data_IF_310224172796
#
_entry.id   IF_310224172796
#
_cell.length_a   1.000
_cell.length_b   1.000
_cell.length_c   1.000
_cell.angle_alpha   90.00
_cell.angle_beta   90.00
_cell.angle_gamma   90.00
#
_symmetry.space_group_name_H-M   'P 1'
#
loop_
_entity.id
_entity.type
_entity.pdbx_description
1 polymer ?
#
# COMPACT_ATOMS: atom_id res chain seq x y z
N UNK A 1 -2.47 -81.60 -24.27
CA UNK A 1 -1.60 -81.89 -23.46
C UNK A 1 -1.16 -80.68 -22.05
N UNK A 2 -1.82 -80.23 -21.56
CA UNK A 2 -1.49 -79.62 -19.90
C UNK A 2 -1.71 -78.69 -19.44
N UNK A 3 -2.83 -78.48 -18.58
CA UNK A 3 -3.15 -77.00 -18.11
C UNK A 3 -2.55 -76.67 -16.74
N UNK A 4 -2.21 -75.47 -16.58
CA UNK A 4 -1.41 -74.83 -15.34
C UNK A 4 -2.25 -73.98 -15.12
N UNK A 5 -3.21 -73.07 -14.67
CA UNK A 5 -3.78 -71.79 -13.81
C UNK A 5 -3.73 -71.47 -12.67
N UNK A 6 -2.93 -70.68 -12.04
CA UNK A 6 -2.50 -70.61 -11.05
C UNK A 6 -2.74 -68.59 -11.11
N UNK A 7 -4.03 -68.07 -11.31
CA UNK A 7 -4.51 -66.81 -10.21
C UNK A 7 -3.88 -67.04 -8.76
N UNK A 8 -3.43 -65.73 -8.72
CA UNK A 8 -3.00 -64.65 -6.97
C UNK A 8 -2.53 -63.92 -7.76
N UNK A 9 -2.67 -62.67 -7.98
CA UNK A 9 -3.10 -61.57 -6.95
C UNK A 9 -2.44 -61.56 -6.26
N UNK A 10 -1.59 -60.36 -5.71
CA UNK A 10 -1.19 -59.83 -5.27
C UNK A 10 -0.49 -58.28 -5.76
N UNK A 11 -0.92 -57.05 -5.66
CA UNK A 11 -0.37 -55.78 -5.78
C UNK A 11 0.45 -54.93 -4.49
N UNK A 12 1.40 -55.06 -5.11
CA UNK A 12 2.15 -54.13 -4.52
C UNK A 12 2.76 -53.10 -5.12
N UNK A 13 1.78 -52.28 -5.41
CA UNK A 13 2.51 -51.03 -5.91
C UNK A 13 2.81 -50.00 -5.08
N UNK A 14 4.05 -49.48 -4.06
CA UNK A 14 3.87 -48.59 -3.58
C UNK A 14 5.16 -47.69 -3.82
N UNK A 15 6.26 -47.31 -4.18
CA UNK A 15 6.82 -46.85 -4.85
C UNK A 15 6.57 -45.42 -5.75
N UNK A 16 5.97 -44.76 -4.85
CA UNK A 16 5.51 -42.85 -5.64
C UNK A 16 5.38 -41.97 -5.04
N UNK A 17 6.64 -41.85 -3.63
CA UNK A 17 6.23 -40.82 -3.05
C UNK A 17 7.48 -39.47 -3.81
N UNK A 18 6.44 -39.14 -5.16
CA UNK A 18 7.27 -38.58 -5.19
C UNK A 18 6.33 -36.96 -5.54
N UNK A 19 6.03 -36.20 -4.29
CA UNK A 19 4.86 -34.87 -4.35
C UNK A 19 6.07 -34.13 -4.98
N UNK A 20 5.98 -33.59 -5.95
CA UNK A 20 5.99 -31.91 -6.15
C UNK A 20 6.74 -31.48 -5.30
N UNK A 21 7.44 -31.08 -4.65
CA UNK A 21 7.34 -30.10 -3.75
C UNK A 21 7.97 -28.66 -4.71
N UNK A 22 6.79 -27.85 -4.50
CA UNK A 22 6.44 -26.85 -5.04
C UNK A 22 7.81 -26.26 -4.39
N UNK A 23 9.03 -26.06 -5.52
CA UNK A 23 9.75 -25.07 -4.68
C UNK A 23 9.22 -24.05 -4.76
N UNK A 24 9.10 -23.27 -3.96
CA UNK A 24 8.92 -22.05 -3.83
C UNK A 24 10.16 -21.08 -4.45
N UNK A 25 9.72 -20.45 -5.66
CA UNK A 25 11.06 -19.73 -6.39
C UNK A 25 11.24 -18.86 -5.03
N UNK A 26 12.57 -18.56 -5.03
CA UNK A 26 13.35 -17.40 -4.82
C UNK A 26 12.42 -16.25 -4.88
N UNK A 27 11.72 -15.97 -3.47
CA UNK A 27 10.94 -14.52 -4.12
C UNK A 27 12.36 -13.73 -4.15
N UNK A 28 12.23 -13.18 -5.20
CA UNK A 28 13.35 -11.71 -5.62
C UNK A 28 13.63 -11.06 -3.87
N UNK A 29 14.52 -11.47 -3.72
CA UNK A 29 15.38 -10.59 -1.90
C UNK A 29 15.11 -9.49 -2.47
N UNK A 30 13.45 -8.88 -1.51
CA UNK A 30 13.20 -7.87 -1.59
C UNK A 30 13.90 -7.05 -1.15
N UNK A 31 15.10 -6.36 -2.48
CA UNK A 31 15.41 -4.81 -2.19
C UNK A 31 14.79 -3.89 -1.09
N UNK A 32 15.19 -3.51 -0.52
CA UNK A 32 14.44 -2.47 0.62
C UNK A 32 13.95 -1.37 -0.33
N UNK A 33 12.05 -1.75 -0.28
CA UNK A 33 11.80 -1.31 -1.21
C UNK A 33 10.15 -1.93 -0.87
N UNK A 34 9.42 -0.96 -1.61
CA UNK A 34 7.98 -0.80 -1.31
C UNK A 34 7.04 -2.39 -1.75
N UNK A 35 6.19 -3.13 -0.97
CA UNK A 35 5.41 -4.46 -1.38
C UNK A 35 4.62 -3.56 -2.09
N UNK A 36 4.80 -3.94 -3.32
CA UNK A 36 3.65 -3.45 -4.56
C UNK A 36 2.04 -4.01 -4.44
N UNK A 37 1.98 -5.65 -3.70
CA UNK A 37 1.39 -6.22 -4.05
C UNK A 37 0.47 -5.62 -2.51
N UNK A 38 0.72 -5.86 -1.42
CA UNK A 38 0.48 -5.22 -0.60
C UNK A 38 -0.01 -3.83 -0.77
N UNK A 39 0.30 -2.76 -1.68
CA UNK A 39 0.07 -1.41 -1.58
C UNK A 39 -1.25 -0.97 -2.75
N UNK A 40 -1.42 -1.94 -3.42
CA UNK A 40 -2.34 -2.20 -4.65
C UNK A 40 -3.57 -2.98 -3.84
N UNK A 41 -3.42 -3.96 -2.85
CA UNK A 41 -4.17 -4.68 -1.67
C UNK A 41 -5.20 -2.87 -0.83
N UNK A 42 -4.24 -2.34 -0.71
CA UNK A 42 -4.57 -0.86 -0.45
C UNK A 42 -5.41 -0.38 -1.00
N UNK A 43 -5.73 -0.39 -1.92
CA UNK A 43 -6.06 0.55 -3.01
C UNK A 43 -5.03 1.48 -3.40
N UNK A 44 -3.68 1.35 -3.25
CA UNK A 44 -2.51 2.64 -3.23
C UNK A 44 -1.74 2.06 -4.74
N UNK A 45 -1.01 2.94 -5.19
CA UNK A 45 -0.05 2.87 -5.85
C UNK A 45 1.11 3.04 -5.35
N UNK A 46 1.93 2.24 -5.97
CA UNK A 46 3.89 2.57 -5.93
C UNK A 46 4.40 3.91 -7.03
N UNK A 47 4.61 4.94 -6.30
CA UNK A 47 5.14 5.67 -6.99
C UNK A 47 6.34 6.56 -6.71
N UNK A 48 7.21 6.68 -7.39
CA UNK A 48 8.51 7.66 -6.97
C UNK A 48 7.53 9.24 -6.27
N UNK A 49 7.84 9.16 -5.34
CA UNK A 49 8.03 10.29 -4.30
C UNK A 49 9.01 11.48 -4.16
N UNK A 50 8.81 12.42 -4.27
CA UNK A 50 9.73 13.70 -3.97
C UNK A 50 10.87 13.88 -4.75
N UNK A 51 11.74 14.57 -4.74
CA UNK A 51 12.35 15.11 -5.78
C UNK A 51 13.92 13.89 -5.65
N UNK A 52 13.82 13.39 -4.79
CA UNK A 52 14.83 11.92 -4.22
C UNK A 52 14.22 10.61 -4.83
N UNK A 53 12.90 10.90 -5.23
CA UNK A 53 12.62 9.61 -6.29
C UNK A 53 12.40 8.04 -5.46
N UNK A 54 12.16 8.30 -4.33
CA UNK A 54 11.46 7.25 -2.99
C UNK A 54 11.00 6.55 -3.57
N UNK A 55 10.44 5.29 -3.47
CA UNK A 55 9.47 4.50 -3.98
C UNK A 55 8.69 4.49 -2.38
N UNK A 56 7.17 5.10 -2.96
CA UNK A 56 6.22 4.66 -1.49
C UNK A 56 5.02 4.34 -2.39
N UNK A 57 4.17 3.92 -1.77
CA UNK A 57 2.75 3.11 -1.32
C UNK A 57 2.21 4.56 -1.15
N UNK A 58 1.58 4.99 -2.20
CA UNK A 58 0.57 6.34 -2.10
C UNK A 58 -1.46 5.82 -2.09
N UNK A 59 -1.57 6.25 -1.46
CA UNK A 59 -3.54 5.60 -1.36
C UNK A 59 -4.09 7.01 -1.11
N UNK A 60 -5.37 7.09 -2.35
CA UNK A 60 -6.06 8.48 -2.01
C UNK A 60 -6.85 8.70 -1.28
N UNK A 61 -7.32 9.67 -0.76
CA UNK A 61 -7.93 9.68 0.03
C UNK A 61 -9.76 9.79 -0.10
N UNK A 62 -10.27 9.13 0.40
CA UNK A 62 -12.00 9.34 -0.01
C UNK A 62 -12.85 10.34 0.50
N UNK A 63 -11.86 11.48 1.05
CA UNK A 63 -12.48 12.52 1.65
C UNK A 63 -11.75 14.01 1.11
N UNK A 64 -10.79 13.57 0.05
CA UNK A 64 -10.21 13.97 -0.73
C UNK A 64 -10.73 15.52 -1.11
N UNK A 65 -10.68 16.55 -0.83
CA UNK A 65 -11.21 17.95 -1.06
C UNK A 65 -12.38 18.49 -0.10
N UNK A 66 -13.06 17.99 0.12
CA UNK A 66 -13.97 18.09 1.41
C UNK A 66 -13.53 19.19 2.25
N UNK A 67 -14.23 19.87 2.64
CA UNK A 67 -14.18 21.27 3.61
C UNK A 67 -13.62 20.91 5.00
N UNK A 68 -13.01 21.19 5.92
CA UNK A 68 -12.55 20.97 7.18
C UNK A 68 -11.66 22.15 7.98
N UNK A 69 -11.90 21.79 9.30
CA UNK A 69 -11.41 23.01 10.38
C UNK A 69 -10.52 22.25 11.04
N UNK A 70 -10.11 20.78 10.96
CA UNK A 70 -8.84 20.43 11.53
C UNK A 70 -8.71 18.65 10.80
N UNK A 71 -7.20 18.36 11.08
CA UNK A 71 -7.12 17.61 10.49
C UNK A 71 -7.59 15.86 11.12
N UNK A 72 -8.47 16.10 12.04
CA UNK A 72 -9.29 14.63 12.75
C UNK A 72 -10.47 14.62 11.90
N UNK A 73 -10.95 16.10 10.95
CA UNK A 73 -12.01 15.12 10.28
C UNK A 73 -11.63 14.57 8.77
N UNK A 74 -10.41 14.48 9.14
CA UNK A 74 -9.94 13.78 7.30
C UNK A 74 -9.15 12.78 7.77
N UNK A 75 -9.06 11.63 6.52
CA UNK A 75 -8.29 10.54 6.78
C UNK A 75 -6.62 10.97 6.29
N UNK A 76 -6.19 12.10 6.18
CA UNK A 76 -5.10 12.81 6.39
C UNK A 76 -5.38 14.14 6.73
N UNK A 77 -4.47 15.35 6.13
CA UNK A 77 -4.26 16.37 7.10
C UNK A 77 -5.67 17.44 6.58
N UNK A 78 -5.79 18.29 6.89
CA UNK A 78 -6.89 19.15 6.93
C UNK A 78 -6.11 20.37 5.91
N UNK A 79 -5.64 20.90 4.82
CA UNK A 79 -4.83 21.82 3.89
C UNK A 79 -5.34 23.22 3.47
N UNK A 80 -4.78 24.05 3.94
CA UNK A 80 -5.18 25.50 3.16
C UNK A 80 -4.80 25.49 1.92
N UNK A 81 -5.04 26.25 1.26
CA UNK A 81 -5.19 25.95 -0.54
C UNK A 81 -4.46 27.74 -0.90
N UNK A 82 -4.50 28.71 0.11
CA UNK A 82 -4.58 29.84 0.16
C UNK A 82 -3.00 30.08 0.75
N UNK A 83 -3.12 31.72 0.54
CA UNK A 83 -1.73 32.35 1.16
C UNK A 83 -1.94 33.13 2.86
N UNK A 84 -1.85 32.53 3.88
CA UNK A 84 -2.08 33.39 4.58
C UNK A 84 -1.29 33.19 5.80
N UNK A 85 -1.27 34.25 7.07
CA UNK A 85 -0.39 34.03 7.97
C UNK A 85 -0.55 32.88 8.67
N UNK A 86 -0.03 32.16 9.76
CA UNK A 86 -0.39 31.23 10.47
C UNK A 86 -1.25 31.72 11.90
N UNK A 87 -1.79 31.11 12.21
CA UNK A 87 -2.92 32.28 13.31
C UNK A 87 -4.23 32.93 12.34
N UNK A 88 -4.37 32.67 11.15
CA UNK A 88 -5.17 33.44 10.65
C UNK A 88 -6.75 32.66 10.50
N UNK A 89 -8.05 32.82 10.66
CA UNK A 89 -9.00 32.20 10.58
C UNK A 89 -9.31 31.58 9.21
N UNK A 90 -9.56 30.40 9.12
CA UNK A 90 -9.35 29.87 7.69
C UNK A 90 -10.09 28.33 7.98
N UNK A 91 -11.04 28.24 6.47
CA UNK A 91 -11.47 26.74 6.81
C UNK A 91 -10.11 26.01 5.40
N UNK A 92 -10.24 24.59 5.74
CA UNK A 92 -9.02 23.83 4.70
C UNK A 92 -9.67 23.34 3.96
N UNK A 93 -9.33 22.11 3.15
CA UNK A 93 -9.76 21.02 2.33
C UNK A 93 -8.80 19.65 2.87
N UNK A 94 -9.56 19.00 3.32
CA UNK A 94 -8.78 17.19 3.36
C UNK A 94 -8.00 16.95 2.01
N UNK A 95 -7.03 16.31 2.73
CA UNK A 95 -5.93 16.04 1.92
C UNK A 95 -6.53 14.92 0.35
N UNK A 96 -5.12 14.99 -0.48
CA UNK A 96 -5.63 14.26 -1.67
C UNK A 96 -5.31 12.98 -1.70
N UNK A 97 -4.18 12.69 -1.58
CA UNK A 97 -3.44 11.47 -0.82
C UNK A 97 -2.55 11.44 0.11
N UNK A 98 -1.81 9.95 0.70
CA UNK A 98 -0.53 10.40 1.24
C UNK A 98 0.80 10.53 1.03
N UNK A 99 0.74 11.36 -0.32
CA UNK A 99 1.80 11.57 -0.78
C UNK A 99 2.71 12.97 0.20
N UNK A 100 3.98 12.33 0.56
CA UNK A 100 4.45 13.64 1.52
C UNK A 100 4.34 14.39 1.31
N UNK A 101 4.77 15.04 0.03
CA UNK A 101 5.82 15.70 -0.84
C UNK A 101 4.79 17.43 -1.05
N UNK A 102 6.00 18.53 -1.64
CA UNK A 102 5.33 19.69 -1.08
C UNK A 102 5.19 20.35 0.14
N UNK A 103 4.62 21.79 -0.63
CA UNK A 103 4.60 22.69 0.72
C UNK A 103 3.13 22.31 1.47
N UNK A 104 2.61 21.95 2.05
CA UNK A 104 1.67 21.46 2.98
C UNK A 104 1.68 22.89 4.59
N UNK A 105 0.01 23.70 4.47
CA UNK A 105 -0.10 23.96 4.95
C UNK A 105 -1.45 23.78 6.24
N UNK A 106 -1.08 23.13 7.13
CA UNK A 106 -2.55 22.36 8.02
C UNK A 106 -3.18 23.46 8.60
N UNK A 107 -4.74 23.25 8.47
CA UNK A 107 -5.36 24.25 9.26
C UNK A 107 -6.10 23.40 10.36
N UNK A 108 -5.65 24.28 11.66
CA UNK A 108 -6.06 23.19 12.90
C UNK A 108 -6.86 24.52 13.84
N UNK A 109 -7.68 23.85 14.14
CA UNK A 109 -8.60 24.54 14.95
C UNK A 109 -9.08 25.79 14.38
N UNK A 110 -9.92 25.25 13.19
CA UNK A 110 -10.04 26.54 12.18
C UNK A 110 -8.83 27.49 11.64
N UNK A 111 -7.88 27.47 11.96
CA UNK A 111 -6.74 28.78 11.77
C UNK A 111 -5.83 28.01 11.07
N UNK A 112 -4.99 29.02 10.04
CA UNK A 112 -3.63 28.55 9.43
C UNK A 112 -2.70 28.14 10.42
N UNK A 113 -1.97 27.04 10.13
CA UNK A 113 -1.05 26.51 10.88
C UNK A 113 0.25 26.79 10.68
N UNK A 114 1.16 26.15 11.17
CA UNK A 114 2.53 26.09 10.40
C UNK A 114 3.19 25.20 8.82
N UNK A 115 3.36 25.96 7.87
CA UNK A 115 3.10 25.34 6.53
C UNK A 115 5.04 24.18 6.66
N UNK A 116 4.54 23.14 6.16
CA UNK A 116 5.85 22.14 6.38
C UNK A 116 6.04 21.89 5.14
N UNK A 117 7.43 22.50 4.44
CA UNK A 117 7.92 21.68 2.79
C UNK A 117 8.83 20.49 2.88
N UNK A 118 8.21 19.25 2.11
CA UNK A 118 8.95 18.60 1.69
C UNK A 118 9.05 17.81 0.73
N UNK A 119 10.68 17.88 0.28
CA UNK A 119 11.14 17.61 -1.09
C UNK A 119 11.86 15.85 -0.99
#
# INVERSE_FOLDING_TARGET
MGLRFTAAALSLILLSACAPTEMAAPKPAAEPGVDVASCQAKGGTVKPVCRRQLPQCVIAYPDAGKSCTDGSQCAGDCLYQGDAAPGTPAAGQCQADSDPCGCKTPVVDGKVGQGRCVD
#
